data_IF_420949886932
#
_entry.id   IF_420949886932
#
_cell.length_a   1.000
_cell.length_b   1.000
_cell.length_c   1.000
_cell.angle_alpha   90.00
_cell.angle_beta   90.00
_cell.angle_gamma   90.00
#
_symmetry.space_group_name_H-M   'P 1'
#
loop_
_entity.id
_entity.type
_entity.pdbx_description
1 polymer ?
#
# COMPACT_ATOMS: atom_id res chain seq x y z
N UNK A 1 6.40 2.00 -5.80
CA UNK A 1 7.84 2.43 -5.83
C UNK A 1 7.79 3.46 -6.80
N UNK A 2 8.60 4.08 -6.38
CA UNK A 2 9.15 5.45 -7.70
C UNK A 2 10.07 4.80 -8.42
N UNK A 3 9.84 4.02 -9.73
CA UNK A 3 10.51 3.75 -10.30
C UNK A 3 11.90 4.55 -10.95
N UNK A 4 12.46 5.45 -10.61
CA UNK A 4 13.58 6.22 -10.81
C UNK A 4 14.20 7.18 -12.26
N UNK A 5 12.51 6.73 -12.69
CA UNK A 5 12.86 7.52 -14.50
C UNK A 5 13.56 8.75 -14.39
N UNK A 6 14.40 8.99 -15.36
CA UNK A 6 15.02 10.04 -15.77
C UNK A 6 14.12 10.88 -16.90
N UNK A 7 13.34 10.66 -17.47
CA UNK A 7 12.50 10.99 -18.18
C UNK A 7 10.75 10.83 -17.75
N UNK A 8 9.98 11.70 -17.83
CA UNK A 8 8.45 11.37 -17.91
C UNK A 8 7.58 11.52 -19.22
N UNK A 9 6.67 10.85 -19.42
CA UNK A 9 6.07 11.21 -20.81
C UNK A 9 4.86 12.18 -20.15
N UNK A 10 4.48 13.20 -20.84
CA UNK A 10 3.34 14.07 -20.31
C UNK A 10 2.78 15.29 -21.73
N UNK A 11 1.61 14.43 -21.44
CA UNK A 11 0.84 14.78 -23.05
C UNK A 11 1.76 14.70 -24.14
N UNK A 12 2.83 13.55 -24.73
CA UNK A 12 3.32 13.39 -25.95
C UNK A 12 4.59 13.38 -25.68
N UNK A 13 4.66 14.42 -24.74
CA UNK A 13 5.85 14.63 -24.70
C UNK A 13 7.18 14.06 -23.66
N UNK A 14 8.24 14.02 -23.94
CA UNK A 14 9.26 13.42 -23.01
C UNK A 14 10.31 14.18 -21.89
N UNK A 15 9.46 14.83 -20.57
CA UNK A 15 10.71 15.69 -20.07
C UNK A 15 11.86 15.07 -18.57
N UNK A 16 12.91 15.66 -18.76
CA UNK A 16 13.60 15.32 -18.05
C UNK A 16 13.50 15.65 -16.72
N UNK A 17 13.68 14.47 -15.40
CA UNK A 17 13.87 14.68 -13.95
C UNK A 17 15.02 15.27 -13.74
N UNK A 18 14.69 16.48 -12.93
CA UNK A 18 15.84 17.75 -12.71
C UNK A 18 15.78 17.71 -11.28
N UNK A 19 14.88 17.31 -10.61
CA UNK A 19 14.69 17.70 -8.97
C UNK A 19 15.17 16.64 -8.32
N UNK A 20 15.84 16.66 -7.43
CA UNK A 20 15.46 15.32 -6.30
C UNK A 20 14.17 14.85 -5.61
N UNK A 21 14.42 13.74 -6.10
CA UNK A 21 13.18 13.07 -5.19
C UNK A 21 12.74 12.29 -3.93
N UNK A 22 12.50 12.54 -3.33
CA UNK A 22 12.46 11.88 -1.53
C UNK A 22 10.92 10.81 -1.77
N UNK A 23 10.97 9.78 -0.90
CA UNK A 23 9.86 9.28 -0.57
C UNK A 23 9.76 8.99 0.96
N UNK A 24 8.74 9.70 1.09
CA UNK A 24 8.37 10.09 2.91
C UNK A 24 7.28 8.71 3.35
N UNK A 25 8.11 7.78 3.74
CA UNK A 25 7.03 7.14 4.55
C UNK A 25 6.42 7.14 5.90
N UNK A 26 5.14 6.68 6.17
CA UNK A 26 4.61 7.44 7.36
C UNK A 26 3.24 8.48 7.21
N UNK A 27 3.17 8.97 6.14
CA UNK A 27 2.52 10.25 6.02
C UNK A 27 1.25 9.47 5.94
N UNK A 28 1.12 9.12 5.37
CA UNK A 28 -0.20 8.28 4.98
C UNK A 28 -0.91 7.40 6.06
N UNK A 29 -2.28 8.65 6.12
CA UNK A 29 -3.56 7.91 6.72
C UNK A 29 -4.18 6.58 6.80
N UNK A 30 -3.45 5.92 6.39
CA UNK A 30 -3.74 4.56 6.04
C UNK A 30 -2.81 3.82 7.20
N UNK A 31 -2.86 2.61 8.13
CA UNK A 31 -2.99 1.32 8.17
C UNK A 31 -1.85 0.42 7.34
N UNK A 32 -0.52 0.46 8.04
CA UNK A 32 0.19 -0.70 7.68
C UNK A 32 -0.31 -1.74 7.66
N UNK A 33 0.63 -3.06 7.66
CA UNK A 33 0.38 -4.39 7.63
C UNK A 33 0.04 -4.55 9.49
N UNK A 34 1.24 -4.53 9.93
CA UNK A 34 1.07 -4.29 11.27
C UNK A 34 0.22 -3.27 12.12
N UNK A 35 -0.18 -2.61 11.76
CA UNK A 35 -1.38 -1.78 12.25
C UNK A 35 -2.95 -2.55 12.12
N UNK A 36 -2.98 -2.88 11.06
CA UNK A 36 -4.41 -3.47 10.18
C UNK A 36 -4.24 -4.91 11.13
N UNK A 37 -3.15 -5.59 11.07
CA UNK A 37 -3.40 -7.06 11.95
C UNK A 37 -3.80 -6.79 13.55
N UNK A 38 -2.88 -5.39 14.02
CA UNK A 38 -3.08 -5.20 15.57
C UNK A 38 -4.60 -4.80 15.81
N UNK A 39 -4.98 -4.12 14.77
CA UNK A 39 -6.84 -3.99 14.67
C UNK A 39 -7.54 -4.73 14.77
N UNK A 40 -7.28 -6.03 14.20
CA UNK A 40 -7.81 -7.00 14.00
C UNK A 40 -8.14 -7.82 15.18
N UNK A 41 -6.62 -8.24 15.88
CA UNK A 41 -6.31 -8.59 17.11
C UNK A 41 -7.26 -8.28 18.25
N UNK A 42 -7.32 -6.68 18.00
CA UNK A 42 -8.14 -5.92 18.82
C UNK A 42 -9.90 -5.77 19.12
N UNK A 43 -10.21 -6.48 17.71
CA UNK A 43 -11.47 -6.13 17.82
C UNK A 43 -12.22 -7.20 18.69
N UNK A 44 -13.77 -6.94 18.65
CA UNK A 44 -14.73 -7.52 19.28
C UNK A 44 -15.42 -9.09 18.47
N UNK A 45 -14.64 -9.42 16.79
CA UNK A 45 -14.69 -9.94 16.27
C UNK A 45 -14.51 -11.19 16.45
N UNK A 46 -15.99 -12.30 16.54
CA UNK A 46 -16.06 -13.88 16.98
C UNK A 46 -14.59 -14.54 16.11
N UNK A 47 -14.27 -15.63 16.77
CA UNK A 47 -13.15 -16.67 15.66
C UNK A 47 -13.36 -16.82 15.27
N UNK A 48 -12.85 -16.74 13.79
CA UNK A 48 -13.37 -17.56 12.59
C UNK A 48 -14.06 -16.88 11.85
N UNK A 49 -14.80 -15.27 12.17
CA UNK A 49 -15.33 -14.78 11.31
C UNK A 49 -14.86 -14.36 9.79
N UNK A 50 -15.73 -14.66 8.91
CA UNK A 50 -14.77 -14.51 7.62
C UNK A 50 -14.37 -13.17 6.90
N UNK A 51 -13.47 -12.72 7.11
CA UNK A 51 -12.82 -11.44 6.92
C UNK A 51 -13.13 -11.17 4.75
N UNK A 52 -12.82 -10.20 4.57
CA UNK A 52 -13.06 -9.81 3.07
C UNK A 52 -11.99 -8.34 2.63
N UNK A 53 -10.42 -8.76 2.45
CA UNK A 53 -9.69 -7.55 1.92
C UNK A 53 -10.35 -6.88 0.59
N UNK A 54 -10.41 -5.44 0.85
CA UNK A 54 -10.83 -4.34 -0.03
C UNK A 54 -9.48 -3.34 -0.62
N UNK A 55 -9.99 -2.60 -0.96
CA UNK A 55 -9.53 -1.23 -0.83
C UNK A 55 -7.59 -1.21 -1.03
N UNK A 56 -7.08 -1.92 -1.68
CA UNK A 56 -5.77 -2.46 -2.36
C UNK A 56 -5.58 -3.00 -3.69
N UNK A 57 -4.14 -2.65 -3.68
CA UNK A 57 -4.24 -3.72 -5.18
C UNK A 57 -3.90 -4.83 -4.92
N UNK A 58 -4.15 -5.54 -5.95
CA UNK A 58 -4.59 -7.15 -5.79
C UNK A 58 -3.78 -7.57 -5.12
N UNK A 59 -2.42 -7.81 -5.26
CA UNK A 59 -0.98 -8.67 -5.27
C UNK A 59 -1.06 -7.79 -3.53
N UNK A 60 -1.23 -6.80 -3.02
CA UNK A 60 -1.14 -6.11 -1.82
C UNK A 60 -1.98 -6.97 -1.15
N UNK A 61 -3.28 -7.45 -1.65
CA UNK A 61 -4.43 -8.12 -0.95
C UNK A 61 -4.15 -9.48 -0.86
N UNK A 62 -4.06 -10.03 -1.61
CA UNK A 62 -3.27 -11.15 -1.64
C UNK A 62 -2.12 -11.35 -0.41
N UNK A 63 -1.18 -10.44 -0.37
CA UNK A 63 -0.28 -11.06 0.64
C UNK A 63 -0.38 -10.76 2.12
N UNK A 64 -1.91 -9.61 1.99
CA UNK A 64 -2.18 -9.54 3.78
C UNK A 64 -3.09 -10.61 3.86
N UNK A 65 -3.61 -11.27 3.26
CA UNK A 65 -4.65 -12.48 3.09
C UNK A 65 -3.92 -13.69 3.88
N UNK A 66 -2.39 -13.46 2.95
CA UNK A 66 -1.58 -15.18 3.57
C UNK A 66 -1.21 -14.48 4.41
N UNK A 67 -0.69 -13.20 5.28
CA UNK A 67 -0.01 -13.00 6.26
C UNK A 67 -1.19 -13.30 7.25
N UNK A 68 -2.15 -12.30 7.45
CA UNK A 68 -3.51 -13.12 8.39
C UNK A 68 -4.10 -14.62 8.60
N UNK A 69 -3.27 -15.60 7.80
CA UNK A 69 -3.56 -16.92 8.02
C UNK A 69 -2.46 -17.92 9.00
#
# INVERSE_FOLDING_TARGET
MIGGAERIKIHGDWFPVKARLEVLSGLSGHGDFAEIEQWLAQSDLAPETPINLIHGDPEALAALRDHLR
#
